data_IF_919465568477
#
_entry.id   IF_919465568477
#
_cell.length_a   1.000
_cell.length_b   1.000
_cell.length_c   1.000
_cell.angle_alpha   90.00
_cell.angle_beta   90.00
_cell.angle_gamma   90.00
#
_symmetry.space_group_name_H-M   'P 1'
#
loop_
_entity.id
_entity.type
_entity.pdbx_description
1 polymer ?
#
# COMPACT_ATOMS: atom_id res chain seq x y z
N UNK A 1 -27.53 -67.45 -34.43
CA UNK A 1 -26.71 -67.42 -35.79
C UNK A 1 -25.93 -66.49 -36.11
N UNK A 2 -24.81 -66.96 -36.92
CA UNK A 2 -23.64 -66.46 -37.20
C UNK A 2 -24.22 -65.07 -38.36
N UNK A 3 -23.86 -64.10 -38.19
CA UNK A 3 -23.18 -63.27 -39.19
C UNK A 3 -22.37 -62.09 -38.60
N UNK A 4 -21.12 -61.68 -39.16
CA UNK A 4 -20.38 -62.27 -40.52
C UNK A 4 -19.91 -60.34 -40.83
N UNK A 5 -18.49 -60.42 -40.44
CA UNK A 5 -17.12 -59.21 -41.06
C UNK A 5 -18.17 -59.03 -42.48
N UNK A 6 -17.49 -57.56 -43.05
CA UNK A 6 -16.46 -57.32 -43.95
C UNK A 6 -15.52 -56.34 -43.94
N UNK A 7 -14.10 -56.50 -44.00
CA UNK A 7 -12.80 -55.76 -44.27
C UNK A 7 -12.98 -54.80 -44.88
N UNK A 8 -12.03 -54.06 -44.51
CA UNK A 8 -11.99 -52.75 -45.77
C UNK A 8 -10.05 -52.49 -45.58
N UNK A 9 -9.73 -52.27 -46.79
CA UNK A 9 -8.30 -52.41 -46.84
C UNK A 9 -7.38 -51.39 -46.29
N UNK A 10 -6.19 -51.36 -46.22
CA UNK A 10 -5.21 -50.56 -44.98
C UNK A 10 -4.66 -49.59 -45.68
N UNK A 11 -4.37 -48.18 -45.03
CA UNK A 11 -3.63 -47.18 -45.25
C UNK A 11 -2.06 -47.90 -44.82
N UNK A 12 -0.89 -47.82 -45.81
CA UNK A 12 -0.12 -48.09 -45.68
C UNK A 12 0.94 -47.34 -45.19
N UNK A 13 1.34 -47.47 -43.74
CA UNK A 13 2.50 -46.38 -43.83
C UNK A 13 3.70 -46.68 -43.97
N UNK A 14 4.68 -46.18 -44.73
CA UNK A 14 5.65 -46.52 -45.80
C UNK A 14 6.75 -46.77 -43.93
N UNK A 15 7.68 -47.45 -44.15
CA UNK A 15 8.75 -47.92 -43.34
C UNK A 15 8.59 -49.05 -42.07
N UNK A 16 8.77 -50.63 -42.75
CA UNK A 16 8.71 -51.53 -41.98
C UNK A 16 9.25 -51.28 -40.41
N UNK A 17 9.05 -52.77 -39.61
CA UNK A 17 9.00 -52.99 -38.59
C UNK A 17 10.87 -52.90 -38.28
N UNK A 18 11.35 -51.80 -38.33
CA UNK A 18 12.83 -51.59 -37.66
C UNK A 18 12.65 -50.37 -36.29
N UNK A 19 12.80 -51.07 -35.05
CA UNK A 19 12.86 -50.16 -33.26
C UNK A 19 13.91 -49.23 -34.25
N UNK A 20 15.22 -49.25 -34.93
CA UNK A 20 16.49 -48.69 -34.91
C UNK A 20 16.12 -47.11 -35.54
N UNK A 21 14.99 -47.18 -36.21
CA UNK A 21 14.47 -45.80 -37.24
C UNK A 21 13.70 -44.77 -36.91
N UNK A 22 13.25 -44.95 -35.46
CA UNK A 22 12.56 -44.22 -34.88
C UNK A 22 13.32 -43.21 -33.90
N UNK A 23 14.33 -43.95 -33.54
CA UNK A 23 15.36 -43.20 -32.77
C UNK A 23 16.18 -42.51 -33.48
N UNK A 24 16.27 -42.37 -34.72
CA UNK A 24 17.39 -41.59 -35.18
C UNK A 24 16.03 -40.62 -35.85
N UNK A 25 15.20 -40.81 -36.07
CA UNK A 25 14.42 -39.54 -36.16
C UNK A 25 14.21 -38.30 -35.32
N UNK A 26 13.95 -38.98 -33.95
CA UNK A 26 13.87 -38.10 -32.65
C UNK A 26 15.43 -37.43 -32.32
N UNK A 27 16.65 -37.91 -33.16
CA UNK A 27 17.97 -37.55 -32.29
C UNK A 27 18.35 -36.39 -33.45
N UNK A 28 18.05 -36.29 -34.33
CA UNK A 28 18.29 -35.39 -35.65
C UNK A 28 17.54 -34.05 -35.85
N UNK A 29 16.40 -33.98 -35.03
CA UNK A 29 15.85 -32.78 -34.58
C UNK A 29 16.16 -32.44 -32.99
N UNK A 30 16.84 -32.48 -32.51
CA UNK A 30 17.48 -32.42 -31.17
C UNK A 30 18.73 -31.69 -31.18
N UNK A 31 19.18 -31.68 -32.33
CA UNK A 31 20.44 -30.62 -32.85
C UNK A 31 20.31 -29.54 -33.73
N UNK A 32 19.35 -28.64 -33.37
CA UNK A 32 19.86 -27.09 -33.68
C UNK A 32 17.95 -25.95 -32.81
N UNK A 33 17.50 -26.29 -31.37
CA UNK A 33 17.30 -25.52 -30.99
C UNK A 33 17.73 -24.65 -29.64
N UNK A 34 18.78 -23.98 -29.97
CA UNK A 34 19.07 -22.98 -28.78
C UNK A 34 18.18 -22.33 -28.31
N UNK A 35 17.42 -23.34 -27.15
CA UNK A 35 16.54 -21.86 -26.14
C UNK A 35 17.22 -20.66 -26.16
N UNK A 36 16.33 -19.93 -26.03
CA UNK A 36 16.91 -18.89 -25.77
C UNK A 36 17.43 -18.39 -24.12
N UNK A 37 18.04 -18.86 -23.55
CA UNK A 37 18.38 -18.12 -21.85
C UNK A 37 18.08 -16.96 -21.86
N UNK A 38 16.65 -16.53 -22.04
CA UNK A 38 16.16 -15.85 -20.44
C UNK A 38 15.20 -16.71 -19.61
N UNK A 39 15.38 -16.37 -18.61
CA UNK A 39 14.62 -16.89 -17.45
C UNK A 39 13.74 -15.23 -17.63
N UNK A 40 12.54 -15.55 -18.21
CA UNK A 40 10.99 -14.87 -18.18
C UNK A 40 11.32 -14.35 -16.71
N UNK A 41 11.65 -13.38 -16.15
CA UNK A 41 11.72 -13.39 -14.66
C UNK A 41 10.39 -13.10 -13.96
N UNK A 42 9.79 -13.36 -13.53
CA UNK A 42 8.42 -13.42 -13.30
C UNK A 42 8.25 -11.86 -12.24
N UNK A 43 7.14 -11.47 -12.91
CA UNK A 43 6.92 -10.00 -12.72
C UNK A 43 7.07 -10.16 -11.04
N UNK A 44 7.45 -9.09 -10.84
CA UNK A 44 7.78 -8.59 -9.10
C UNK A 44 7.36 -6.87 -8.83
N UNK A 45 6.17 -6.93 -8.78
CA UNK A 45 4.86 -5.82 -7.99
C UNK A 45 4.92 -5.02 -6.75
N UNK A 46 4.97 -4.00 -6.72
CA UNK A 46 5.02 -3.65 -5.18
C UNK A 46 3.12 -2.98 -5.22
N UNK A 47 2.70 -3.58 -4.62
CA UNK A 47 0.91 -3.06 -4.32
C UNK A 47 1.05 -2.05 -3.13
N UNK A 48 0.26 -1.20 -3.35
CA UNK A 48 -0.40 -0.81 -2.10
C UNK A 48 -1.94 -0.49 -1.55
N UNK A 49 -2.29 -0.70 -0.89
CA UNK A 49 -3.63 -0.31 0.31
C UNK A 49 -3.49 -0.15 1.67
N UNK A 50 -4.57 1.01 1.88
CA UNK A 50 -4.73 1.23 3.02
C UNK A 50 -6.35 1.70 3.88
N UNK A 51 -6.46 1.85 4.76
CA UNK A 51 -7.87 2.55 5.31
C UNK A 51 -8.90 1.20 5.20
N UNK A 52 -8.39 -0.04 5.32
CA UNK A 52 -9.55 -1.29 5.23
C UNK A 52 -10.24 -1.18 6.44
N UNK A 53 -9.97 -0.88 7.57
CA UNK A 53 -11.08 -0.85 8.59
C UNK A 53 -11.66 -1.82 8.46
N UNK A 54 -11.48 -2.96 9.27
CA UNK A 54 -11.24 -4.65 9.33
C UNK A 54 -12.70 -4.86 10.40
N UNK A 55 -13.22 -3.59 11.28
CA UNK A 55 -14.03 -3.41 11.96
C UNK A 55 -15.07 -3.95 11.63
N UNK A 56 -15.28 -3.21 10.29
CA UNK A 56 -16.70 -3.40 9.40
C UNK A 56 -16.73 -5.17 8.71
N UNK A 57 -17.92 -5.30 8.93
CA UNK A 57 -18.02 -6.73 8.07
C UNK A 57 -17.30 -7.17 7.01
N UNK A 58 -18.46 -6.00 6.17
CA UNK A 58 -17.72 -6.01 4.59
C UNK A 58 -16.54 -5.72 3.99
N UNK A 59 -16.11 -5.07 4.70
CA UNK A 59 -14.52 -4.70 4.39
C UNK A 59 -13.39 -5.57 4.54
N UNK A 60 -13.89 -6.50 5.56
CA UNK A 60 -13.27 -7.92 6.28
C UNK A 60 -13.80 -9.07 5.24
N UNK A 61 -14.98 -9.16 4.97
CA UNK A 61 -15.15 -10.34 3.77
C UNK A 61 -14.29 -10.13 2.57
N UNK A 62 -14.49 -8.78 2.31
CA UNK A 62 -13.97 -8.27 1.01
C UNK A 62 -12.47 -8.49 1.32
N UNK A 63 -11.33 -8.43 2.23
CA UNK A 63 -10.04 -8.64 2.79
C UNK A 63 -10.02 -10.04 2.42
N UNK A 64 -11.00 -11.04 2.57
CA UNK A 64 -10.56 -12.33 2.83
C UNK A 64 -10.87 -13.42 1.26
N UNK A 65 -11.44 -12.32 0.07
CA UNK A 65 -11.33 -12.49 -1.00
C UNK A 65 -10.23 -11.78 -1.82
N UNK A 66 -9.08 -11.52 -0.91
CA UNK A 66 -8.09 -11.35 -1.70
C UNK A 66 -7.31 -12.84 -2.33
N UNK A 67 -6.51 -12.09 -3.22
CA UNK A 67 -6.02 -13.32 -4.44
C UNK A 67 -4.60 -13.51 -4.27
N UNK A 68 -4.17 -15.09 -4.51
CA UNK A 68 -2.49 -14.73 -4.44
C UNK A 68 -1.82 -13.95 -5.21
N UNK A 69 -0.47 -13.76 -4.86
CA UNK A 69 0.71 -12.54 -5.02
C UNK A 69 1.86 -13.16 -5.21
N UNK A 70 2.43 -14.86 -5.32
CA UNK A 70 2.95 -15.21 -4.78
C UNK A 70 4.75 -14.27 -4.86
N UNK A 71 4.95 -13.27 -5.84
CA UNK A 71 6.14 -12.71 -6.35
C UNK A 71 6.31 -10.87 -5.65
N UNK A 72 5.26 -10.75 -5.35
CA UNK A 72 4.82 -9.62 -5.25
C UNK A 72 4.56 -8.88 -4.14
N UNK A 73 5.38 -7.67 -3.43
CA UNK A 73 4.88 -6.91 -2.58
C UNK A 73 3.86 -6.11 -1.92
N UNK A 74 3.66 -6.32 -0.91
CA UNK A 74 2.17 -5.35 -0.44
C UNK A 74 2.87 -4.18 0.83
N UNK A 75 2.28 -3.03 0.57
CA UNK A 75 2.35 -1.98 1.28
C UNK A 75 0.91 -1.43 1.67
N UNK A 76 0.83 -1.73 3.22
CA UNK A 76 -0.34 -1.85 4.33
C UNK A 76 -0.26 -0.41 4.96
N UNK A 77 -1.21 0.80 3.97
CA UNK A 77 -0.44 2.38 4.53
C UNK A 77 -1.45 3.00 5.51
N UNK A 78 -1.86 2.02 6.71
CA UNK A 78 -2.02 2.41 7.98
C UNK A 78 -3.58 2.05 7.72
N UNK A 79 -4.73 2.34 8.84
CA UNK A 79 -6.37 1.83 9.11
C UNK A 79 -6.43 0.31 9.08
N UNK A 80 -5.81 0.02 9.29
CA UNK A 80 -6.17 -2.07 8.74
C UNK A 80 -7.70 -2.42 9.87
N UNK A 81 -7.68 -1.64 11.50
CA UNK A 81 -8.35 -1.84 12.12
C UNK A 81 -8.03 -0.83 13.44
N UNK A 82 -9.23 -1.26 14.55
CA UNK A 82 -8.66 -0.73 15.76
C UNK A 82 -8.17 -1.71 16.81
N UNK A 83 -8.08 -2.86 16.80
CA UNK A 83 -7.79 -3.93 17.53
C UNK A 83 -6.69 -4.90 17.23
N UNK A 84 -6.02 -5.38 17.91
CA UNK A 84 -4.87 -6.38 17.56
C UNK A 84 -5.47 -7.34 16.86
N UNK A 85 -6.07 -8.21 17.24
CA UNK A 85 -7.29 -8.98 16.42
C UNK A 85 -7.35 -8.47 15.15
N UNK A 86 -7.48 -7.67 14.44
CA UNK A 86 -7.97 -6.63 13.16
C UNK A 86 -6.78 -7.02 12.78
N UNK A 87 -5.36 -6.35 13.23
CA UNK A 87 -4.12 -6.28 13.03
C UNK A 87 -3.46 -7.94 12.79
N UNK A 88 -3.89 -8.81 13.18
CA UNK A 88 -3.20 -10.20 12.81
C UNK A 88 -4.50 -10.95 11.66
N UNK A 89 -5.60 -10.52 11.65
CA UNK A 89 -6.58 -10.48 10.63
C UNK A 89 -5.70 -9.90 9.36
N UNK A 90 -5.32 -9.08 9.16
CA UNK A 90 -4.46 -8.18 8.35
C UNK A 90 -3.43 -8.87 7.86
N UNK A 91 -2.56 -9.04 8.48
CA UNK A 91 -1.17 -9.43 8.55
C UNK A 91 -1.30 -11.04 8.35
N UNK A 92 -1.59 -12.01 8.50
CA UNK A 92 -2.12 -13.16 8.10
C UNK A 92 -2.74 -13.24 6.67
N UNK A 93 -3.73 -12.55 6.21
CA UNK A 93 -3.90 -12.97 5.19
C UNK A 93 -2.96 -12.17 3.73
N UNK A 94 -2.70 -10.97 4.61
CA UNK A 94 -1.72 -10.52 3.57
C UNK A 94 -0.12 -11.38 3.27
N UNK A 95 0.22 -11.75 4.23
CA UNK A 95 1.42 -12.27 3.97
C UNK A 95 1.42 -13.96 3.39
N UNK A 96 -0.05 -14.42 3.45
CA UNK A 96 -0.39 -15.42 2.94
C UNK A 96 -0.72 -15.36 1.69
N UNK A 97 -0.57 -14.39 0.85
CA UNK A 97 -0.61 -13.90 -0.72
C UNK A 97 0.32 -13.52 -0.79
N UNK A 98 1.29 -12.56 -0.38
CA UNK A 98 2.40 -11.43 -0.76
C UNK A 98 3.68 -12.13 -0.52
N UNK A 99 4.47 -12.10 -1.09
CA UNK A 99 6.03 -12.30 -0.71
C UNK A 99 6.35 -11.72 0.08
N UNK A 100 6.21 -10.35 0.07
CA UNK A 100 6.93 -9.04 1.72
C UNK A 100 6.19 -8.09 1.63
N UNK A 101 5.63 -8.25 2.77
CA UNK A 101 4.85 -7.27 3.66
C UNK A 101 5.41 -6.29 4.10
N UNK A 102 5.16 -5.07 3.82
CA UNK A 102 5.50 -3.57 4.67
C UNK A 102 4.27 -2.90 5.10
N UNK A 103 4.32 -2.41 6.26
CA UNK A 103 3.07 -1.47 7.50
C UNK A 103 3.51 -0.82 7.82
N UNK A 104 2.48 0.49 8.14
CA UNK A 104 2.56 1.44 8.81
C UNK A 104 1.77 2.02 9.73
N UNK A 105 1.29 2.51 10.73
CA UNK A 105 0.11 2.26 11.68
C UNK A 105 -0.75 4.12 11.16
N UNK A 106 -2.04 3.92 11.41
CA UNK A 106 -2.83 4.88 10.51
C UNK A 106 -2.85 5.20 12.61
N UNK A 107 -4.24 6.31 12.24
CA UNK A 107 -4.79 6.76 13.58
C UNK A 107 -5.31 5.68 14.18
N UNK A 108 -6.37 4.81 13.62
CA UNK A 108 -6.91 3.68 13.77
C UNK A 108 -6.44 2.80 15.07
N UNK A 109 -5.13 2.44 14.37
CA UNK A 109 -4.43 1.30 15.26
C UNK A 109 -4.08 1.93 16.65
N UNK A 110 -3.83 2.77 16.69
CA UNK A 110 -3.30 3.68 18.12
C UNK A 110 -4.67 4.07 19.22
N UNK A 111 -6.32 3.55 18.73
CA UNK A 111 -7.17 4.18 19.58
C UNK A 111 -6.51 3.07 20.43
N UNK A 112 -7.35 3.91 21.92
CA UNK A 112 -7.58 3.16 22.96
C UNK A 112 -8.79 2.57 23.33
N UNK A 113 -9.45 1.75 22.29
CA UNK A 113 -10.87 1.26 22.35
C UNK A 113 -11.50 1.84 23.75
N UNK A 114 -13.14 2.14 24.08
CA UNK A 114 -13.27 2.38 25.44
C UNK A 114 -13.65 1.02 26.64
N UNK A 115 -13.96 -0.01 25.92
CA UNK A 115 -13.48 -1.43 26.60
C UNK A 115 -12.30 -1.40 27.14
N UNK A 116 -10.92 -0.76 26.96
CA UNK A 116 -10.00 -0.94 27.64
C UNK A 116 -9.41 0.04 28.42
N UNK A 117 -9.89 0.84 28.52
CA UNK A 117 -9.92 2.66 29.14
C UNK A 117 -9.25 2.31 30.50
N UNK A 118 -9.56 1.10 31.36
CA UNK A 118 -8.57 0.64 32.39
C UNK A 118 -7.19 0.22 32.09
N UNK A 119 -7.03 -0.64 31.12
CA UNK A 119 -5.75 -1.42 31.14
C UNK A 119 -5.45 -1.60 29.84
N UNK A 120 -6.05 -0.92 28.97
CA UNK A 120 -5.39 -0.56 27.55
C UNK A 120 -3.70 -0.07 27.83
N UNK A 121 -3.12 -0.45 26.72
CA UNK A 121 -1.85 0.34 26.17
C UNK A 121 -2.53 2.02 25.66
N UNK A 122 -1.51 2.49 25.48
CA UNK A 122 -1.60 4.02 25.32
C UNK A 122 -0.65 4.45 24.58
N UNK A 123 -0.92 5.79 23.42
CA UNK A 123 0.58 5.94 23.04
C UNK A 123 1.64 5.36 22.69
N UNK A 124 2.77 5.49 22.76
CA UNK A 124 3.80 4.56 22.05
C UNK A 124 3.78 3.22 22.63
N UNK A 125 3.40 3.03 23.89
CA UNK A 125 3.10 1.25 24.15
C UNK A 125 2.01 0.69 23.50
N UNK A 126 0.86 1.99 22.79
CA UNK A 126 0.09 1.16 22.06
C UNK A 126 0.62 0.62 20.31
N UNK A 127 1.34 1.89 20.02
CA UNK A 127 2.60 1.55 18.88
C UNK A 127 3.00 0.82 18.62
N UNK A 128 3.94 0.34 19.81
CA UNK A 128 4.72 -0.83 19.99
C UNK A 128 4.34 -2.48 20.57
N UNK A 129 3.12 -2.54 20.60
CA UNK A 129 2.07 -3.49 20.17
C UNK A 129 1.49 -4.00 18.66
N UNK A 130 1.23 -2.84 18.28
CA UNK A 130 1.06 -2.95 17.21
C UNK A 130 2.49 -3.38 16.19
N UNK A 131 3.67 -3.37 16.31
CA UNK A 131 4.90 -3.76 15.99
C UNK A 131 5.08 -5.10 16.01
N UNK A 132 4.73 -4.90 17.65
CA UNK A 132 5.22 -6.53 18.06
C UNK A 132 4.11 -7.84 17.36
N UNK A 133 2.74 -7.21 16.50
CA UNK A 133 2.07 -8.13 15.83
C UNK A 133 2.81 -8.57 14.82
N UNK A 134 2.82 -7.20 13.95
CA UNK A 134 3.38 -7.05 12.19
C UNK A 134 4.44 -7.95 12.92
N UNK A 135 5.67 -8.20 13.59
CA UNK A 135 6.80 -8.57 13.19
C UNK A 135 5.90 -10.32 13.30
N UNK A 136 5.06 -10.52 14.41
CA UNK A 136 5.07 -12.05 14.21
C UNK A 136 4.51 -12.78 13.08
N UNK A 137 4.15 -11.90 12.18
CA UNK A 137 4.00 -12.27 11.04
C UNK A 137 4.70 -12.23 9.90
N UNK A 138 6.41 -11.57 10.25
CA UNK A 138 7.23 -11.13 9.39
C UNK A 138 7.30 -9.80 8.93
N UNK A 139 6.12 -8.87 9.04
CA UNK A 139 5.68 -7.83 8.25
C UNK A 139 6.62 -6.86 8.68
N UNK A 140 7.05 -6.21 7.72
CA UNK A 140 8.04 -5.11 8.25
C UNK A 140 7.28 -3.95 8.41
N UNK A 141 8.00 -3.28 9.60
CA UNK A 141 7.67 -2.10 10.16
C UNK A 141 8.40 -0.77 10.38
N UNK A 142 7.89 0.52 10.89
CA UNK A 142 8.76 1.28 10.56
C UNK A 142 10.01 1.56 11.58
N UNK A 143 10.01 0.74 12.88
CA UNK A 143 10.91 0.30 13.40
C UNK A 143 12.33 -0.30 12.90
N UNK A 144 12.01 -1.23 11.49
CA UNK A 144 12.70 -2.27 11.17
C UNK A 144 13.64 -1.35 9.96
N UNK A 145 14.75 -1.86 9.79
CA UNK A 145 15.95 -1.43 8.82
C UNK A 145 14.63 -1.16 7.60
N UNK A 146 15.19 -0.02 6.97
CA UNK A 146 14.75 0.15 5.12
C UNK A 146 14.95 -1.26 4.46
N UNK A 147 14.28 -1.98 3.52
CA UNK A 147 14.62 -3.12 2.85
C UNK A 147 14.48 -3.26 1.27
N UNK A 148 15.22 -3.10 0.44
CA UNK A 148 15.86 -3.08 -1.04
C UNK A 148 14.38 -4.20 -1.68
N UNK A 149 13.67 -3.36 -2.17
CA UNK A 149 12.69 -3.91 -2.99
C UNK A 149 13.36 -3.90 -4.44
N UNK A 150 13.46 -5.37 -5.13
CA UNK A 150 14.27 -5.34 -6.13
C UNK A 150 13.31 -6.34 -7.41
N UNK A 151 12.29 -5.28 -7.50
CA UNK A 151 10.94 -5.54 -8.59
C UNK A 151 11.58 -4.87 -9.88
N UNK A 152 9.97 -5.13 -10.11
CA UNK A 152 9.82 -4.19 -11.40
C UNK A 152 9.86 -3.06 -11.16
N UNK A 153 9.91 -2.04 -12.15
CA UNK A 153 10.11 -0.67 -12.32
C UNK A 153 11.67 -0.22 -11.44
N UNK A 154 12.39 -1.46 -11.01
CA UNK A 154 13.88 -1.05 -10.59
C UNK A 154 13.92 -0.95 -8.74
N UNK A 155 15.38 -1.07 -8.41
CA UNK A 155 15.47 -1.56 -7.08
C UNK A 155 15.32 -0.33 -6.35
N UNK A 156 14.32 -0.34 -5.37
CA UNK A 156 13.94 1.14 -4.85
C UNK A 156 14.26 0.56 -3.14
N UNK A 157 14.41 1.54 -2.39
CA UNK A 157 14.35 1.84 -0.84
C UNK A 157 13.22 2.04 -0.03
N UNK A 158 12.48 1.05 0.13
CA UNK A 158 10.58 0.97 0.92
C UNK A 158 11.32 1.34 2.24
N UNK A 159 10.78 2.63 2.74
CA UNK A 159 11.13 3.32 3.90
C UNK A 159 9.38 3.53 4.27
N UNK A 160 8.67 2.40 5.28
CA UNK A 160 8.07 3.21 6.23
C UNK A 160 8.59 3.87 7.09
N UNK A 161 7.48 4.75 7.65
CA UNK A 161 7.49 6.54 8.48
C UNK A 161 6.42 6.22 9.03
N UNK A 162 6.34 6.90 10.58
CA UNK A 162 5.47 7.00 10.95
C UNK A 162 5.44 8.32 11.26
N UNK A 163 4.80 9.23 10.70
CA UNK A 163 5.12 10.99 11.88
C UNK A 163 3.94 11.81 12.51
N UNK A 164 2.83 10.84 12.59
CA UNK A 164 1.10 11.26 12.97
C UNK A 164 0.90 12.61 12.50
N UNK A 165 0.53 13.90 13.38
CA UNK A 165 -0.03 15.35 13.04
C UNK A 165 0.30 16.18 14.04
N UNK A 166 0.32 17.94 13.88
CA UNK A 166 0.77 18.58 14.74
C UNK A 166 -0.50 19.64 15.30
N UNK A 167 -1.15 19.61 13.76
CA UNK A 167 -2.15 20.86 13.70
C UNK A 167 -1.21 21.55 12.68
N UNK A 168 -0.18 22.11 12.84
CA UNK A 168 -0.09 22.84 12.06
C UNK A 168 -0.53 23.16 10.47
N UNK A 169 -1.10 22.19 10.00
CA UNK A 169 -2.76 21.92 8.90
C UNK A 169 -3.48 23.18 8.69
N UNK A 170 -3.55 24.02 9.50
CA UNK A 170 -4.61 24.87 9.96
C UNK A 170 -4.39 26.25 9.00
N UNK A 171 -5.24 27.07 8.55
CA UNK A 171 -4.88 28.46 7.82
C UNK A 171 -3.70 29.11 8.87
N UNK A 172 -3.24 29.50 8.59
CA UNK A 172 -1.64 30.50 8.73
C UNK A 172 -2.84 31.60 10.07
N UNK A 173 -4.13 32.50 9.29
CA UNK A 173 -4.74 33.17 10.67
C UNK A 173 -4.93 32.79 11.35
N UNK A 174 -5.15 31.14 11.80
CA UNK A 174 -5.59 30.78 13.17
C UNK A 174 -4.82 30.12 13.94
N UNK A 175 -4.70 30.53 14.80
CA UNK A 175 -3.25 30.34 16.21
C UNK A 175 -3.35 28.69 16.09
N UNK A 176 -2.28 28.28 16.84
CA UNK A 176 -2.44 26.82 16.31
C UNK A 176 -2.82 26.16 18.07
N UNK A 177 -3.31 27.13 18.94
CA UNK A 177 -3.88 26.60 20.14
C UNK A 177 -5.58 26.46 19.66
N UNK A 178 -5.58 27.30 18.59
CA UNK A 178 -7.03 27.41 18.76
C UNK A 178 -7.38 26.41 17.26
N UNK A 179 -6.76 25.34 16.97
CA UNK A 179 -6.99 24.99 15.52
C UNK A 179 -8.25 23.94 15.77
N UNK A 180 -8.08 23.26 16.98
CA UNK A 180 -9.32 22.43 17.58
C UNK A 180 -10.83 22.90 17.55
N UNK A 181 -10.71 24.32 18.46
CA UNK A 181 -11.62 25.15 18.42
C UNK A 181 -12.28 25.45 17.18
N UNK A 182 -11.40 25.87 16.36
CA UNK A 182 -11.97 26.15 15.21
C UNK A 182 -12.32 25.29 14.23
N UNK A 183 -12.13 24.39 14.02
CA UNK A 183 -12.49 22.93 13.04
C UNK A 183 -14.09 22.67 14.22
N UNK A 184 -13.97 22.95 15.65
CA UNK A 184 -15.55 22.46 15.90
C UNK A 184 -16.03 23.70 15.71
N UNK A 185 -15.90 24.37 15.66
CA UNK A 185 -17.28 25.97 14.76
C UNK A 185 -17.76 25.23 13.84
N UNK A 186 -17.26 24.38 13.04
CA UNK A 186 -17.64 23.52 11.76
C UNK A 186 -18.27 21.80 12.11
N UNK A 187 -18.46 21.74 13.57
CA UNK A 187 -18.75 20.35 13.90
C UNK A 187 -18.04 19.14 13.86
N UNK A 188 -16.63 19.56 12.91
CA UNK A 188 -15.38 18.74 12.37
C UNK A 188 -14.40 18.59 13.47
N UNK A 189 -14.74 17.26 14.38
CA UNK A 189 -13.64 16.47 15.15
C UNK A 189 -12.98 15.44 14.85
N UNK A 190 -11.99 15.16 14.82
CA UNK A 190 -11.43 13.75 14.97
C UNK A 190 -11.89 13.14 16.05
N UNK A 191 -12.16 12.05 16.25
CA UNK A 191 -12.33 10.72 17.31
C UNK A 191 -10.91 10.81 17.92
N UNK A 192 -9.93 10.98 17.37
CA UNK A 192 -8.58 10.86 17.93
C UNK A 192 -7.98 11.85 19.15
N UNK A 193 -8.87 13.48 19.43
CA UNK A 193 -9.20 13.59 20.23
C UNK A 193 -9.57 13.01 21.95
N UNK A 194 -10.27 12.35 21.81
CA UNK A 194 -10.71 11.06 22.85
C UNK A 194 -10.01 9.77 22.82
N UNK A 195 -9.71 8.99 21.79
CA UNK A 195 -8.56 8.02 21.78
C UNK A 195 -7.81 7.56 20.94
N UNK A 196 -7.02 8.53 20.47
CA UNK A 196 -5.52 8.41 20.13
C UNK A 196 -4.61 9.47 21.20
N UNK A 197 -4.27 8.40 22.33
CA UNK A 197 -3.65 9.03 23.22
C UNK A 197 -2.05 9.68 23.19
N UNK A 198 -1.49 10.72 23.68
CA UNK A 198 -0.12 10.56 23.44
C UNK A 198 1.15 10.38 24.02
N UNK A 199 0.97 9.44 25.24
CA UNK A 199 1.45 8.78 25.72
C UNK A 199 2.95 8.35 26.27
N UNK A 200 4.29 8.62 26.33
CA UNK A 200 4.50 9.51 27.29
C UNK A 200 4.84 11.07 26.94
N UNK A 201 4.60 11.00 25.61
CA UNK A 201 4.43 12.86 25.51
C UNK A 201 3.11 13.34 25.61
N UNK A 202 4.08 14.45 26.26
CA UNK A 202 2.04 15.49 26.86
C UNK A 202 1.57 16.10 25.75
N UNK A 203 1.70 15.82 24.53
CA UNK A 203 0.70 16.36 23.31
C UNK A 203 0.87 15.65 21.99
N UNK A 204 -0.01 15.27 21.25
CA UNK A 204 0.36 14.56 20.01
C UNK A 204 1.29 15.56 19.18
N UNK A 205 1.44 17.03 19.24
CA UNK A 205 2.28 17.62 18.54
C UNK A 205 3.86 17.41 18.94
N UNK A 206 3.77 17.36 20.16
CA UNK A 206 5.01 16.44 20.79
C UNK A 206 5.77 15.54 20.64
N UNK A 207 4.72 14.41 20.33
CA UNK A 207 4.85 12.81 19.78
C UNK A 207 5.21 12.73 18.17
N UNK A 208 4.05 14.29 17.73
CA UNK A 208 4.44 14.45 16.08
C UNK A 208 6.09 15.10 15.71
N UNK A 209 6.54 15.85 16.93
CA UNK A 209 8.21 16.00 16.84
C UNK A 209 8.62 15.25 16.86
N UNK A 210 9.40 14.46 17.94
CA UNK A 210 10.19 13.43 18.42
C UNK A 210 9.92 12.13 16.83
N UNK A 211 9.10 12.36 16.48
CA UNK A 211 8.38 11.04 14.96
C UNK A 211 9.53 11.73 14.04
N UNK A 212 9.08 13.06 13.88
CA UNK A 212 9.79 13.79 12.88
C UNK A 212 11.23 13.76 12.82
N UNK A 213 11.86 13.92 13.99
CA UNK A 213 13.02 14.16 14.04
C UNK A 213 13.94 12.63 14.14
N UNK A 214 12.98 11.43 14.95
CA UNK A 214 13.66 10.16 14.52
C UNK A 214 13.85 9.71 12.75
N UNK A 215 12.43 9.81 12.26
CA UNK A 215 12.21 9.41 10.89
C UNK A 215 13.01 10.04 9.91
N UNK A 216 13.34 11.82 9.98
CA UNK A 216 14.67 12.37 9.49
C UNK A 216 15.61 11.91 9.37
N UNK A 217 16.30 11.81 10.83
CA UNK A 217 17.66 10.77 10.95
C UNK A 217 17.29 9.67 10.39
N UNK A 218 16.72 8.59 10.59
CA UNK A 218 16.84 7.74 9.41
C UNK A 218 16.66 7.73 8.50
N UNK A 219 15.95 8.43 7.81
CA UNK A 219 16.03 8.63 6.09
C UNK A 219 17.40 9.03 5.52
N UNK A 220 17.79 9.91 6.39
CA UNK A 220 19.29 10.57 6.18
C UNK A 220 20.28 9.92 5.97
N UNK A 221 20.48 8.75 7.33
CA UNK A 221 21.04 7.53 6.97
C UNK A 221 20.75 6.91 6.06
N UNK A 222 19.44 6.03 5.26
CA UNK A 222 19.30 5.54 4.58
C UNK A 222 19.78 5.83 3.22
N UNK A 223 19.49 7.19 2.99
CA UNK A 223 20.24 8.04 1.69
C UNK A 223 21.95 8.16 1.88
N UNK A 224 22.46 8.39 2.81
CA UNK A 224 23.65 8.09 3.02
C UNK A 224 24.57 6.77 2.54
N UNK A 225 23.41 5.43 3.19
CA UNK A 225 24.25 4.30 2.92
C UNK A 225 23.71 3.91 1.31
N UNK A 226 22.49 4.45 0.82
CA UNK A 226 22.38 4.08 -0.57
C UNK A 226 22.12 5.35 -1.63
N UNK A 227 23.20 5.80 -1.91
CA UNK A 227 22.97 7.27 -2.62
C UNK A 227 21.94 6.88 -4.21
N UNK A 228 22.40 6.00 -4.69
CA UNK A 228 21.91 5.58 -6.45
C UNK A 228 20.73 4.99 -6.20
N UNK A 229 20.07 4.80 -4.78
CA UNK A 229 18.69 3.73 -4.58
C UNK A 229 17.70 4.78 -4.32
N UNK A 230 16.18 4.99 -5.59
CA UNK A 230 15.63 6.05 -5.13
C UNK A 230 14.46 5.53 -3.64
N UNK A 231 13.94 6.09 -2.74
CA UNK A 231 13.11 5.85 -2.09
C UNK A 231 11.76 6.06 -2.21
N UNK A 232 10.76 4.75 -1.64
CA UNK A 232 9.57 5.07 -1.76
C UNK A 232 9.68 5.03 -0.03
N UNK A 233 8.92 6.27 0.41
CA UNK A 233 8.61 6.54 1.49
C UNK A 233 6.86 6.54 1.53
N UNK A 234 6.68 5.94 3.25
CA UNK A 234 5.01 5.51 3.35
C UNK A 234 5.10 5.71 4.41
N UNK A 235 3.64 6.89 4.59
CA UNK A 235 3.08 7.61 5.47
C UNK A 235 1.84 7.61 5.52
N UNK A 236 1.05 6.87 6.44
CA UNK A 236 -0.51 7.17 6.67
C UNK A 236 -0.83 8.43 6.41
N UNK A 237 -0.47 9.26 6.87
CA UNK A 237 -0.39 11.00 6.82
C UNK A 237 -0.08 11.38 5.54
N UNK A 238 -0.52 11.90 4.75
CA UNK A 238 -0.17 12.84 3.59
C UNK A 238 0.84 13.97 4.29
N UNK A 239 2.00 13.64 3.55
CA UNK A 239 3.75 14.69 3.77
C UNK A 239 3.51 15.95 3.19
N UNK A 240 2.01 16.58 2.89
CA UNK A 240 2.07 17.73 1.85
C UNK A 240 0.80 18.36 2.28
N UNK A 241 0.77 19.35 2.55
CA UNK A 241 -0.44 20.16 2.89
C UNK A 241 -1.88 20.16 1.93
N UNK A 242 -0.45 20.57 0.67
CA UNK A 242 -1.61 20.60 -0.88
C UNK A 242 -1.83 19.36 -1.60
N UNK A 243 -1.55 18.35 -0.64
CA UNK A 243 -2.60 16.94 -1.03
C UNK A 243 -3.60 16.78 0.04
N UNK A 244 -4.15 17.82 0.81
CA UNK A 244 -5.06 17.37 1.57
C UNK A 244 -6.37 18.27 0.93
N UNK A 245 -7.06 17.70 0.30
CA UNK A 245 -8.03 18.16 -0.45
C UNK A 245 -9.65 17.85 0.27
N UNK A 246 -9.83 17.90 1.54
CA UNK A 246 -11.16 17.13 2.07
C UNK A 246 -12.38 18.00 1.34
N UNK A 247 -12.98 18.64 0.44
CA UNK A 247 -14.17 19.37 -0.13
C UNK A 247 -15.13 19.53 1.20
N UNK A 248 -15.82 18.59 1.33
CA UNK A 248 -16.93 18.46 2.24
C UNK A 248 -16.40 18.76 4.10
N UNK A 249 -15.13 18.85 4.39
CA UNK A 249 -14.74 18.81 5.61
C UNK A 249 -13.46 19.46 5.87
N UNK A 250 -13.63 20.24 5.09
CA UNK A 250 -12.06 21.13 5.13
C UNK A 250 -10.87 21.16 6.15
N UNK A 251 -12.24 21.84 7.23
CA UNK A 251 -11.17 21.89 8.75
C UNK A 251 -10.64 20.91 9.23
N UNK A 252 -11.03 19.55 9.05
CA UNK A 252 -10.65 18.02 9.26
C UNK A 252 -8.92 18.27 9.05
N UNK A 253 -8.41 19.16 7.96
CA UNK A 253 -7.20 19.38 7.83
C UNK A 253 -6.08 19.19 8.85
N UNK A 254 -6.90 19.80 9.63
CA UNK A 254 -5.31 19.71 10.74
C UNK A 254 -5.11 18.24 11.87
N UNK A 255 -5.78 17.37 11.28
CA UNK A 255 -5.69 16.20 11.55
C UNK A 255 -4.97 14.79 11.01
N UNK A 256 -4.59 15.90 9.58
CA UNK A 256 -3.70 15.14 8.61
C UNK A 256 -2.50 15.58 8.21
N UNK A 257 -1.60 15.52 8.78
CA UNK A 257 -0.16 15.71 8.70
C UNK A 257 0.53 16.76 9.66
N UNK A 258 1.80 17.17 9.17
CA UNK A 258 2.70 18.21 9.71
C UNK A 258 3.58 19.24 8.39
N UNK A 259 3.44 19.94 8.44
CA UNK A 259 4.37 21.11 7.45
C UNK A 259 5.80 20.79 7.56
N UNK A 260 6.10 19.85 8.36
CA UNK A 260 7.56 19.61 8.79
C UNK A 260 8.09 18.40 7.53
N UNK A 261 7.15 18.41 6.90
CA UNK A 261 7.58 17.05 6.31
C UNK A 261 7.19 17.80 4.77
N UNK A 262 7.02 18.73 4.35
CA UNK A 262 6.81 19.40 3.15
C UNK A 262 7.54 19.02 1.76
N UNK A 263 9.05 18.72 2.01
CA UNK A 263 9.94 18.94 1.64
C UNK A 263 10.51 17.44 1.41
N UNK A 264 10.30 16.71 2.10
CA UNK A 264 10.53 15.17 2.28
C UNK A 264 10.79 14.47 0.92
N UNK A 265 10.03 14.77 -0.01
CA UNK A 265 10.00 13.85 -1.33
C UNK A 265 11.28 14.43 -1.92
N UNK A 266 11.47 15.62 -2.08
CA UNK A 266 12.57 16.13 -2.52
C UNK A 266 14.05 15.84 -1.92
N UNK A 267 14.08 16.29 -0.40
CA UNK A 267 15.08 16.02 0.32
C UNK A 267 15.43 14.52 0.16
N UNK A 268 14.90 13.67 0.16
CA UNK A 268 14.97 12.16 0.30
C UNK A 268 14.89 11.64 -1.50
N UNK A 269 15.12 12.38 -2.01
CA UNK A 269 14.97 11.74 -3.59
C UNK A 269 13.66 10.43 -3.37
N UNK A 270 12.40 11.22 -3.00
CA UNK A 270 11.40 9.93 -3.46
C UNK A 270 10.83 9.84 -4.53
N UNK A 271 10.86 8.54 -5.05
CA UNK A 271 10.32 8.25 -6.34
C UNK A 271 8.62 7.95 -6.31
N UNK A 272 8.26 7.42 -5.19
CA UNK A 272 6.70 7.46 -4.89
C UNK A 272 6.73 8.10 -3.35
N UNK A 273 5.88 8.48 -2.73
CA UNK A 273 5.10 8.71 -1.52
C UNK A 273 3.85 8.00 -1.52
N UNK A 274 3.49 7.22 -0.43
CA UNK A 274 2.69 6.23 -0.32
C UNK A 274 1.94 7.01 0.83
N UNK A 275 0.50 7.24 0.76
CA UNK A 275 -0.66 7.65 2.52
C UNK A 275 -1.68 6.94 1.85
N UNK A 276 -2.66 7.15 3.42
CA UNK A 276 -4.20 6.62 3.10
C UNK A 276 -4.73 7.64 3.86
N UNK A 277 -5.66 7.43 4.72
CA UNK A 277 -5.75 8.91 6.08
C UNK A 277 -7.24 9.41 5.83
N UNK A 278 -7.09 10.02 4.31
CA UNK A 278 -8.25 10.93 3.35
C UNK A 278 -9.24 10.22 2.99
N UNK A 279 -9.00 8.54 2.52
CA UNK A 279 -10.46 8.16 1.80
C UNK A 279 -10.63 8.75 0.83
N UNK A 280 -9.44 9.65 -0.18
CA UNK A 280 -9.69 10.19 -1.48
C UNK A 280 -8.54 9.36 -2.30
N UNK A 281 -8.86 8.50 -2.89
CA UNK A 281 -7.80 7.77 -3.87
C UNK A 281 -7.65 8.42 -4.69
N UNK A 282 -6.38 8.69 -4.89
CA UNK A 282 -5.57 9.47 -6.13
C UNK A 282 -4.57 9.32 -6.22
N UNK A 283 -3.89 10.15 -7.46
CA UNK A 283 -2.56 10.27 -8.05
C UNK A 283 -2.21 11.44 -7.96
N UNK A 284 -1.27 12.27 -7.84
CA UNK A 284 -0.43 13.32 -7.34
C UNK A 284 0.87 13.30 -8.30
N UNK A 285 1.07 14.26 -8.71
CA UNK A 285 2.32 14.47 -9.09
C UNK A 285 3.04 15.68 -8.41
N UNK A 286 3.92 16.27 -7.71
CA UNK A 286 5.05 17.02 -7.38
C UNK A 286 6.45 17.29 -7.43
N UNK A 287 6.42 18.02 -8.19
CA UNK A 287 8.19 18.03 -7.94
C UNK A 287 8.92 16.64 -8.51
N UNK A 288 7.97 16.39 -9.58
CA UNK A 288 8.74 15.08 -10.41
C UNK A 288 8.57 13.46 -9.59
N UNK A 289 7.84 13.71 -8.49
CA UNK A 289 7.68 12.74 -7.66
C UNK A 289 5.97 12.55 -7.75
N UNK A 290 6.00 11.26 -7.47
CA UNK A 290 4.43 10.67 -7.35
C UNK A 290 4.20 10.47 -5.94
N UNK A 291 2.98 11.20 -6.00
CA UNK A 291 2.00 10.80 -4.78
C UNK A 291 0.80 9.88 -4.69
N UNK A 292 0.84 8.99 -4.04
CA UNK A 292 -0.37 8.05 -4.09
C UNK A 292 -1.35 7.65 -2.80
N UNK A 293 -2.68 8.15 -2.83
CA UNK A 293 -3.21 7.91 -1.66
C UNK A 293 -4.18 6.73 -2.11
N UNK A 294 -4.16 5.85 -1.01
CA UNK A 294 -4.42 4.19 -1.65
C UNK A 294 -5.32 3.69 -0.17
N UNK A 295 -6.54 4.51 0.16
CA UNK A 295 -7.18 4.42 1.10
C UNK A 295 -8.46 3.30 0.01
N UNK A 296 -8.75 2.03 0.89
CA UNK A 296 -10.46 2.15 0.10
C UNK A 296 -11.37 2.26 1.41
N UNK A 297 -11.06 2.71 2.47
CA UNK A 297 -12.20 3.74 3.25
C UNK A 297 -13.36 2.82 3.67
N UNK A 298 -14.23 3.59 4.24
CA UNK A 298 -15.35 2.63 4.94
C UNK A 298 -16.35 1.87 3.70
N UNK A 299 -16.94 1.14 4.09
CA UNK A 299 -18.14 0.33 3.34
C UNK A 299 -18.91 1.16 2.23
N UNK A 300 -19.59 2.66 2.86
CA UNK A 300 -20.05 3.43 2.04
C UNK A 300 -19.37 3.79 0.69
N UNK A 301 -18.10 4.18 0.81
CA UNK A 301 -17.17 5.09 0.33
C UNK A 301 -16.67 4.35 -0.97
N UNK A 302 -16.94 2.93 -1.20
CA UNK A 302 -16.38 2.13 -1.98
C UNK A 302 -17.82 1.21 -2.51
N UNK A 303 -18.73 1.45 -2.01
CA UNK A 303 -20.02 0.91 -2.37
C UNK A 303 -19.94 0.77 -4.19
N UNK A 304 -20.04 1.72 -4.44
CA UNK A 304 -20.19 2.17 -6.01
C UNK A 304 -18.86 1.13 -6.99
N UNK A 305 -17.95 1.22 -6.42
CA UNK A 305 -17.13 -0.17 -6.72
C UNK A 305 -17.76 -1.29 -7.00
N UNK A 306 -18.22 -2.15 -5.77
CA UNK A 306 -18.72 -3.33 -5.39
C UNK A 306 -20.17 -3.65 -6.37
N UNK A 307 -20.80 -2.38 -6.53
CA UNK A 307 -21.84 -1.82 -7.38
C UNK A 307 -21.25 -2.09 -8.97
N UNK A 308 -20.30 -1.91 -9.30
CA UNK A 308 -19.61 -1.94 -10.69
C UNK A 308 -19.04 -3.62 -10.86
N UNK A 309 -19.07 -4.56 -10.01
CA UNK A 309 -18.38 -5.57 -10.20
C UNK A 309 -17.05 -5.47 -9.63
N UNK A 310 -16.19 -4.42 -9.00
CA UNK A 310 -14.96 -4.88 -8.87
C UNK A 310 -14.94 -5.15 -7.46
N UNK A 311 -13.83 -5.73 -7.32
CA UNK A 311 -13.33 -5.98 -6.07
C UNK A 311 -12.17 -5.64 -5.32
N UNK A 312 -12.06 -6.17 -4.13
CA UNK A 312 -10.48 -5.90 -3.36
C UNK A 312 -9.23 -5.60 -3.90
N UNK A 313 -9.24 -6.85 -5.03
CA UNK A 313 -8.15 -6.78 -5.69
C UNK A 313 -7.96 -5.63 -6.97
N UNK A 314 -8.99 -5.08 -7.01
CA UNK A 314 -8.85 -4.17 -8.35
C UNK A 314 -8.52 -2.90 -7.36
N UNK A 315 -9.02 -2.92 -6.23
CA UNK A 315 -8.47 -1.85 -5.42
C UNK A 315 -7.00 -1.34 -4.78
N UNK A 316 -6.21 -2.55 -5.14
CA UNK A 316 -4.38 -2.69 -4.79
C UNK A 316 -4.52 -1.61 -5.59
N UNK A 317 -3.61 -0.76 -5.36
CA UNK A 317 -2.53 0.42 -5.97
C UNK A 317 -1.12 -0.32 -6.32
N UNK A 318 -0.84 -0.31 -7.73
CA UNK A 318 0.13 -0.39 -8.28
C UNK A 318 1.31 0.75 -7.99
N UNK A 319 2.21 0.43 -7.09
CA UNK A 319 3.36 1.41 -6.30
C UNK A 319 4.56 1.11 -7.47
N UNK A 320 5.06 -0.11 -8.18
CA UNK A 320 5.91 -0.92 -8.80
C UNK A 320 5.65 -1.27 -9.75
N UNK A 321 5.86 -1.50 -11.26
CA UNK A 321 6.22 -0.50 -11.97
C UNK A 321 6.01 0.82 -11.95
N UNK A 322 4.52 0.76 -11.66
CA UNK A 322 3.60 2.27 -11.95
C UNK A 322 3.54 2.75 -13.31
N UNK A 323 2.87 3.71 -13.15
CA UNK A 323 2.40 4.66 -14.86
C UNK A 323 4.03 5.64 -14.71
N UNK A 324 4.35 5.60 -16.61
CA UNK A 324 5.04 6.59 -16.70
C UNK A 324 4.89 7.67 -16.25
N UNK A 325 6.36 8.21 -15.28
CA UNK A 325 6.22 9.89 -15.14
C UNK A 325 5.67 10.89 -16.44
N UNK A 326 4.83 11.91 -16.00
CA UNK A 326 4.75 12.78 -17.12
C UNK A 326 6.07 13.62 -17.29
N UNK A 327 5.89 14.41 -18.40
CA UNK A 327 7.34 14.90 -19.43
C UNK A 327 7.45 16.41 -18.60
N UNK A 328 6.81 16.73 -17.81
CA UNK A 328 7.23 18.31 -17.06
C UNK A 328 7.67 18.02 -15.40
N UNK A 329 6.94 16.38 -15.37
CA UNK A 329 7.32 16.26 -13.42
C UNK A 329 6.24 16.86 -12.72
N UNK A 330 5.53 17.59 -13.45
CA UNK A 330 4.10 17.74 -13.06
C UNK A 330 2.66 17.14 -13.98
N UNK A 331 1.61 16.53 -13.13
CA UNK A 331 0.48 16.79 -13.80
C UNK A 331 -0.87 16.76 -12.94
N UNK A 332 -2.14 17.04 -13.82
CA UNK A 332 -3.25 17.53 -12.79
C UNK A 332 -3.15 16.14 -12.11
N UNK A 333 -4.24 16.19 -10.96
CA UNK A 333 -4.37 15.13 -10.19
C UNK A 333 -5.56 14.28 -10.97
N UNK A 334 -5.18 12.84 -10.76
CA UNK A 334 -5.74 11.63 -10.89
C UNK A 334 -6.98 11.22 -9.79
N UNK A 335 -8.09 11.99 -9.59
CA UNK A 335 -8.91 10.99 -8.91
C UNK A 335 -9.60 9.71 -9.42
N UNK A 336 -9.31 8.69 -8.60
CA UNK A 336 -9.58 7.00 -9.00
C UNK A 336 -11.05 6.74 -7.98
N UNK A 337 -11.58 7.44 -7.99
CA UNK A 337 -12.90 7.07 -7.51
C UNK A 337 -13.84 5.56 -7.82
N UNK A 338 -12.93 5.28 -8.68
CA UNK A 338 -13.39 3.74 -8.98
C UNK A 338 -11.73 3.22 -9.34
N UNK A 339 -11.45 1.76 -9.19
CA UNK A 339 -10.22 1.41 -9.36
C UNK A 339 -9.45 1.05 -10.74
N UNK A 340 -8.54 1.01 -10.84
CA UNK A 340 -7.76 1.10 -11.79
C UNK A 340 -8.60 0.49 -13.72
N UNK A 341 -8.61 1.28 -14.29
CA UNK A 341 -9.01 1.38 -15.51
C UNK A 341 -9.78 2.92 -16.35
N UNK A 342 -10.44 3.45 -15.30
CA UNK A 342 -11.59 4.52 -15.40
C UNK A 342 -10.98 5.52 -16.22
N UNK A 343 -10.78 6.04 -17.71
CA UNK A 343 -10.57 7.26 -17.86
C UNK A 343 -11.98 7.98 -17.97
N UNK A 344 -11.81 8.80 -17.27
CA UNK A 344 -12.94 10.01 -17.09
C UNK A 344 -12.53 10.54 -18.62
N UNK A 345 -13.16 11.10 -19.50
CA UNK A 345 -12.97 12.05 -20.47
C UNK A 345 -13.97 12.91 -19.70
N UNK A 346 -13.68 14.04 -19.76
CA UNK A 346 -14.95 15.28 -19.64
C UNK A 346 -15.19 15.36 -18.49
N UNK A 347 -15.56 16.37 -17.92
CA UNK A 347 -15.57 18.28 -18.04
C UNK A 347 -15.45 18.55 -16.82
#
# INVERSE_FOLDING_TARGET
MAHGYPHTPGEEFPYGDDPLSAQAYFAESATSMTMPDFPLSVPKRLYAIGDIHLSYKTNREAWDSLRPHPNDGLILCGDMGESMDHLGLAFAKATTMFAQVFWVPGNHELYTLPSQKEHGARGLAKYMECVAVARSWGVLTPEDPFAVWDGDGGPCLIAPIFTLYDYSFRPDDVPLEKAVDWAREKDTVATDEVLLHPDPYKSRQDWCAALVDTFNAKLETALKQNPNTPLIIINHWPLREDLVNLLMVPRFSIWCGTTKTTDWHKKFKAKVVVSGHLHVRRTDWKDGTRFEECSLGYPRQWKECLERGLDINDMLREILPGPKPPPEGEAPTYFRRLAAGGRYLGT
#
